data_IF_789813067414
#
_entry.id   IF_789813067414
#
_cell.length_a   1.000
_cell.length_b   1.000
_cell.length_c   1.000
_cell.angle_alpha   90.00
_cell.angle_beta   90.00
_cell.angle_gamma   90.00
#
_symmetry.space_group_name_H-M   'P 1'
#
loop_
_entity.id
_entity.type
_entity.pdbx_description
1 polymer ?
#
# COMPACT_ATOMS: atom_id res chain seq x y z
N UNK A 1 12.59 -16.91 -0.65
CA UNK A 1 12.86 -15.32 -0.42
C UNK A 1 12.02 -15.15 -2.57
N UNK A 2 11.41 -15.62 -2.87
CA UNK A 2 10.83 -15.34 -4.26
C UNK A 2 9.26 -15.06 -3.87
N UNK A 3 8.78 -15.44 -2.57
CA UNK A 3 7.73 -15.24 -2.10
C UNK A 3 7.76 -13.71 -1.66
N UNK A 4 8.57 -13.50 -0.94
CA UNK A 4 8.68 -12.81 -0.17
C UNK A 4 8.45 -10.89 -1.69
N UNK A 5 9.78 -11.33 -2.32
CA UNK A 5 9.46 -10.05 -3.63
C UNK A 5 8.44 -10.13 -4.27
N UNK A 6 7.61 -11.21 -4.72
CA UNK A 6 5.91 -11.64 -4.64
C UNK A 6 5.23 -10.53 -4.06
N UNK A 7 5.39 -10.77 -2.72
CA UNK A 7 4.55 -10.14 -1.72
C UNK A 7 4.39 -8.63 -1.87
N UNK A 8 5.56 -8.28 -1.65
CA UNK A 8 6.34 -6.90 -1.93
C UNK A 8 5.56 -6.21 -3.30
N UNK A 9 5.43 -6.71 -4.41
CA UNK A 9 5.08 -6.85 -5.89
C UNK A 9 3.78 -6.66 -5.73
N UNK A 10 3.16 -7.26 -5.34
CA UNK A 10 1.46 -7.49 -4.91
C UNK A 10 0.70 -5.76 -3.69
N UNK A 11 1.52 -5.81 -2.69
CA UNK A 11 1.63 -4.72 -1.58
C UNK A 11 2.19 -3.56 -2.72
N UNK A 12 2.77 -3.29 -3.47
CA UNK A 12 3.19 -2.43 -4.10
C UNK A 12 1.93 -1.96 -5.52
N UNK A 13 1.40 -2.70 -5.82
CA UNK A 13 0.41 -2.79 -6.83
C UNK A 13 -0.92 -2.77 -6.09
N UNK A 14 -1.20 -3.09 -5.16
CA UNK A 14 -2.57 -2.62 -4.46
C UNK A 14 -2.28 -1.04 -4.27
N UNK A 15 -1.51 -0.48 -3.01
CA UNK A 15 -1.10 0.82 -3.21
C UNK A 15 -1.25 1.80 -4.63
N UNK A 16 -0.53 1.23 -6.06
CA UNK A 16 -0.26 1.55 -6.83
C UNK A 16 -1.94 2.17 -7.31
N UNK A 17 -2.76 1.02 -7.39
CA UNK A 17 -4.51 1.14 -7.93
C UNK A 17 -5.02 1.98 -6.83
N UNK A 18 -4.53 2.26 -5.45
CA UNK A 18 -5.37 2.98 -4.76
C UNK A 18 -5.14 4.50 -4.91
N UNK A 19 -3.72 4.61 -5.03
CA UNK A 19 -3.24 5.74 -5.56
C UNK A 19 -3.96 6.58 -6.99
N UNK A 20 -4.27 5.67 -7.78
CA UNK A 20 -4.78 5.64 -9.40
C UNK A 20 -6.20 6.17 -8.70
N UNK A 21 -6.79 5.69 -8.03
CA UNK A 21 -7.93 6.06 -7.91
C UNK A 21 -8.48 7.21 -6.99
N UNK A 22 -7.61 7.98 -5.97
CA UNK A 22 -7.29 8.85 -5.58
C UNK A 22 -6.72 9.93 -6.21
N UNK A 23 -6.36 9.74 -7.08
CA UNK A 23 -5.86 10.84 -7.98
C UNK A 23 -7.00 11.06 -9.13
N UNK A 24 -7.65 9.96 -9.56
CA UNK A 24 -8.51 9.95 -10.57
C UNK A 24 -10.36 10.68 -9.74
N UNK A 25 -10.09 10.56 -8.27
CA UNK A 25 -11.26 11.34 -7.75
C UNK A 25 -11.25 12.76 -7.72
N UNK A 26 -9.78 12.74 -7.04
CA UNK A 26 -9.54 14.62 -7.08
C UNK A 26 -9.46 14.88 -8.68
N UNK A 27 -9.10 14.46 -9.48
CA UNK A 27 -9.25 14.96 -10.71
C UNK A 27 -10.86 15.92 -11.77
N UNK A 28 -11.56 14.46 -11.45
CA UNK A 28 -12.58 14.84 -11.07
C UNK A 28 -13.55 15.29 -10.25
N UNK A 29 -13.19 15.69 -9.27
CA UNK A 29 -13.85 16.13 -8.33
C UNK A 29 -14.24 17.44 -8.68
N UNK A 30 -15.69 18.03 -8.61
CA UNK A 30 -16.34 19.40 -8.96
C UNK A 30 -16.10 20.30 -8.35
N UNK A 31 -16.47 21.38 -8.95
CA UNK A 31 -15.31 22.87 -8.97
C UNK A 31 -16.11 22.89 -7.16
N UNK A 32 -14.88 23.09 -6.40
CA UNK A 32 -15.18 22.98 -4.81
C UNK A 32 -15.85 24.48 -4.56
N UNK A 33 -17.30 24.40 -3.82
CA UNK A 33 -17.86 24.79 -3.19
C UNK A 33 -16.75 25.81 -1.84
N UNK A 34 -16.41 27.32 -2.02
CA UNK A 34 -15.64 27.57 -1.15
C UNK A 34 -15.83 27.15 0.26
N UNK A 35 -15.34 26.76 1.43
CA UNK A 35 -15.41 26.73 2.61
C UNK A 35 -15.77 25.64 3.31
N UNK A 36 -15.97 24.90 2.71
CA UNK A 36 -16.68 23.25 3.66
C UNK A 36 -16.37 21.74 2.80
N UNK A 37 -15.08 21.51 2.02
CA UNK A 37 -14.68 20.46 1.46
C UNK A 37 -14.14 19.98 1.79
N UNK A 38 -14.62 19.21 3.15
CA UNK A 38 -13.79 18.10 3.96
C UNK A 38 -13.22 16.99 3.27
N UNK A 39 -14.55 16.43 1.96
CA UNK A 39 -13.98 15.61 0.98
C UNK A 39 -13.23 15.38 0.45
N UNK A 40 -12.69 17.03 -0.11
CA UNK A 40 -11.15 17.41 -0.71
C UNK A 40 -10.25 17.41 -0.01
N UNK A 41 -10.18 17.88 1.00
CA UNK A 41 -9.24 18.12 2.08
C UNK A 41 -9.01 16.49 2.22
N UNK A 42 -9.71 15.64 2.23
CA UNK A 42 -9.76 14.59 2.75
C UNK A 42 -8.73 13.61 1.76
N UNK A 43 -9.48 13.52 0.51
CA UNK A 43 -8.72 13.04 -0.61
C UNK A 43 -6.72 13.77 -0.83
N UNK A 44 -7.12 14.70 -0.34
CA UNK A 44 -5.51 15.25 -0.39
C UNK A 44 -4.32 14.48 0.84
N UNK A 45 -4.98 14.84 2.28
CA UNK A 45 -4.72 14.05 2.72
C UNK A 45 -3.86 12.49 2.36
N UNK A 46 -5.20 11.77 2.11
CA UNK A 46 -4.98 10.10 1.13
C UNK A 46 -3.77 10.18 0.68
N UNK A 47 -3.92 11.17 -0.51
CA UNK A 47 -2.92 11.09 -1.73
C UNK A 47 -1.65 11.24 -0.58
N UNK A 48 -1.04 12.12 -0.11
CA UNK A 48 -0.14 12.19 0.79
C UNK A 48 0.60 10.98 1.78
N UNK A 49 -0.47 10.54 2.26
CA UNK A 49 -0.19 9.56 3.04
C UNK A 49 0.16 8.15 1.60
N UNK A 50 -0.54 7.71 0.83
CA UNK A 50 -0.40 6.69 -0.07
C UNK A 50 0.93 6.89 -0.43
N UNK A 51 1.46 7.97 -0.90
CA UNK A 51 2.54 8.24 -1.73
C UNK A 51 3.45 8.19 -0.40
N UNK A 52 3.74 8.54 0.51
CA UNK A 52 4.52 8.02 1.81
C UNK A 52 4.79 6.74 1.57
N UNK A 53 3.26 5.63 1.95
CA UNK A 53 3.57 4.42 1.88
C UNK A 53 4.10 3.28 0.65
N UNK A 54 3.95 4.35 -0.50
CA UNK A 54 4.92 3.67 -1.64
C UNK A 54 6.12 3.69 -1.93
N UNK A 55 6.62 4.82 -1.08
CA UNK A 55 8.21 5.00 -0.69
C UNK A 55 8.50 4.16 -0.07
N UNK A 56 7.82 3.85 1.34
CA UNK A 56 8.37 3.48 1.99
C UNK A 56 8.25 1.61 2.04
N UNK A 57 7.32 0.97 0.99
CA UNK A 57 7.25 -0.02 0.18
C UNK A 57 8.59 -0.14 -0.57
N UNK A 58 9.23 0.56 -1.51
CA UNK A 58 9.97 0.29 -2.44
C UNK A 58 11.48 0.42 -1.88
N UNK A 59 11.52 0.80 0.00
CA UNK A 59 12.41 1.04 0.91
C UNK A 59 12.82 -0.73 1.22
N UNK A 60 11.53 -0.62 1.42
CA UNK A 60 11.96 -2.25 2.03
C UNK A 60 12.26 -3.02 1.27
N UNK A 61 11.63 -3.15 -0.16
CA UNK A 61 11.51 -4.27 -0.96
C UNK A 61 13.04 -4.07 -1.28
N UNK A 62 13.71 -3.10 -1.70
CA UNK A 62 15.57 -3.05 -1.76
C UNK A 62 16.23 -3.81 -0.48
N UNK A 63 15.61 -3.16 1.13
CA UNK A 63 16.30 -3.41 2.13
C UNK A 63 16.02 -5.34 2.47
N UNK A 64 14.96 -5.79 1.98
CA UNK A 64 14.35 -7.16 2.73
C UNK A 64 14.97 -8.27 0.82
N UNK A 65 15.49 -7.69 0.04
CA UNK A 65 16.14 -8.44 -0.71
C UNK A 65 17.19 -9.56 -0.27
N UNK A 66 17.69 -9.29 0.93
CA UNK A 66 18.86 -9.77 1.68
C UNK A 66 18.67 -10.12 2.55
N UNK A 67 17.28 -10.18 3.35
CA UNK A 67 17.33 -10.60 5.10
C UNK A 67 16.58 -12.03 5.20
N UNK A 68 16.87 -12.27 6.35
CA UNK A 68 16.29 -12.86 6.86
C UNK A 68 14.77 -12.81 7.61
N UNK A 69 14.85 -11.43 8.19
CA UNK A 69 13.62 -10.82 8.30
C UNK A 69 12.69 -10.34 7.63
N UNK A 70 12.73 -11.06 6.32
CA UNK A 70 11.84 -10.16 5.43
C UNK A 70 10.65 -10.41 5.78
N UNK A 71 10.55 -11.63 5.85
CA UNK A 71 8.67 -12.31 6.33
C UNK A 71 7.77 -11.40 7.68
N UNK A 72 8.66 -10.97 8.19
CA UNK A 72 8.21 -10.18 9.37
C UNK A 72 8.09 -8.68 8.99
N UNK A 73 9.48 -8.15 8.00
CA UNK A 73 8.79 -6.83 7.52
C UNK A 73 7.13 -7.12 6.53
N UNK A 74 7.43 -7.85 6.00
CA UNK A 74 5.68 -7.66 5.39
C UNK A 74 4.80 -7.80 6.28
N UNK A 75 4.71 -9.04 7.29
CA UNK A 75 3.27 -9.25 8.29
C UNK A 75 3.30 -7.53 8.95
N UNK A 76 4.54 -7.36 9.35
CA UNK A 76 4.67 -5.43 10.46
C UNK A 76 3.90 -4.86 9.06
N UNK A 77 4.00 -4.74 8.29
CA UNK A 77 3.46 -3.35 7.07
C UNK A 77 2.31 -4.30 7.03
N UNK A 78 1.97 -5.48 6.13
CA UNK A 78 0.64 -5.42 6.24
C UNK A 78 -0.53 -5.31 7.75
N UNK A 79 0.09 -5.56 9.07
CA UNK A 79 -0.57 -4.59 10.48
C UNK A 79 -1.05 -3.16 10.06
N UNK A 80 0.00 -2.73 9.47
CA UNK A 80 0.27 -1.20 9.89
C UNK A 80 -1.04 -0.60 8.52
N UNK A 81 -0.68 -1.11 7.45
CA UNK A 81 -1.34 -0.21 5.97
C UNK A 81 -2.51 -0.48 5.94
N UNK A 82 -3.41 1.00 6.18
CA UNK A 82 -5.26 1.33 6.08
C UNK A 82 -5.27 0.59 4.88
N UNK A 83 -4.57 0.96 3.79
CA UNK A 83 -4.87 0.83 2.26
C UNK A 83 -4.92 -0.46 1.88
N UNK A 84 -4.75 -1.62 2.28
CA UNK A 84 -5.15 -2.77 1.77
C UNK A 84 -5.99 -3.59 2.80
N UNK A 85 -7.20 -3.93 1.38
CA UNK A 85 -8.29 -4.38 1.96
C UNK A 85 -7.92 -5.75 3.10
N UNK A 86 -8.60 -5.90 3.70
CA UNK A 86 -8.51 -7.41 4.92
C UNK A 86 -8.00 -8.56 4.12
N UNK A 87 -8.86 -8.55 2.32
CA UNK A 87 -8.85 -9.96 1.23
C UNK A 87 -7.36 -9.55 0.84
N UNK A 88 -7.19 -8.79 0.56
CA UNK A 88 -5.30 -8.83 -0.07
C UNK A 88 -4.36 -9.01 1.13
N UNK A 89 -4.67 -8.54 2.16
CA UNK A 89 -4.03 -8.43 3.46
C UNK A 89 -3.88 -10.31 3.58
N UNK A 90 -4.69 -10.78 3.34
CA UNK A 90 -5.22 -12.35 3.43
C UNK A 90 -4.50 -13.18 2.58
N UNK A 91 -4.20 -12.82 1.21
CA UNK A 91 -4.17 -13.38 0.11
C UNK A 91 -2.61 -12.99 0.76
N UNK A 92 -1.91 -12.20 0.86
CA UNK A 92 -0.37 -11.97 0.80
C UNK A 92 -0.17 -12.62 1.52
N UNK A 93 -0.19 -12.80 2.78
CA UNK A 93 0.05 -13.47 4.06
C UNK A 93 0.30 -15.09 3.54
N UNK A 94 -1.09 -15.92 2.91
CA UNK A 94 -1.09 -16.81 2.80
C UNK A 94 0.63 -17.02 1.08
N UNK A 95 0.82 -15.76 0.82
CA UNK A 95 1.65 -16.06 -0.40
C UNK A 95 2.75 -16.39 0.07
N UNK A 96 3.21 -15.84 1.34
CA UNK A 96 4.91 -15.43 2.07
C UNK A 96 4.67 -17.07 2.85
N UNK A 97 3.73 -17.48 3.35
CA UNK A 97 3.39 -18.75 4.40
C UNK A 97 3.25 -19.78 3.91
N UNK A 98 3.02 -19.74 2.18
CA UNK A 98 3.51 -21.06 1.52
C UNK A 98 4.87 -21.21 1.09
N UNK A 99 5.76 -20.80 1.14
CA UNK A 99 7.19 -21.05 1.19
C UNK A 99 8.11 -22.18 2.03
N UNK A 100 7.36 -22.20 3.12
CA UNK A 100 7.79 -23.33 4.51
C UNK A 100 7.64 -24.64 3.89
N UNK A 101 6.86 -25.27 3.07
CA UNK A 101 6.20 -26.29 2.82
C UNK A 101 7.26 -26.97 2.04
#
# INVERSE_FOLDING_TARGET
MASVNSAWAMIHQHLQEESHRVHSEIRNYPAPIPACDAQYSYLLEEREALSSELVRVRELMKKDTDSKDAQSSVDAFLDFSNYLSDSAKREIRSLVDNEIQ
#
